data_IF_324451853769
#
_entry.id   IF_324451853769
#
_cell.length_a   1.000
_cell.length_b   1.000
_cell.length_c   1.000
_cell.angle_alpha   90.00
_cell.angle_beta   90.00
_cell.angle_gamma   90.00
#
_symmetry.space_group_name_H-M   'P 1'
#
loop_
_entity.id
_entity.type
_entity.pdbx_description
1 polymer ?
#
# COMPACT_ATOMS: atom_id res chain seq x y z
N UNK A 1 -3.64 22.83 -12.39
CA UNK A 1 -2.33 22.03 -12.87
C UNK A 1 -2.09 20.95 -12.20
N UNK A 2 -1.88 20.04 -12.21
CA UNK A 2 -2.37 18.96 -13.10
C UNK A 2 -3.31 17.81 -12.72
N UNK A 3 -4.42 17.51 -13.22
CA UNK A 3 -5.63 16.82 -12.82
C UNK A 3 -5.91 15.22 -13.84
N UNK A 4 -4.40 14.94 -13.38
CA UNK A 4 -4.08 13.19 -13.55
C UNK A 4 -4.32 12.73 -12.67
N UNK A 5 -5.37 11.71 -12.55
CA UNK A 5 -5.78 10.66 -11.23
C UNK A 5 -3.94 10.30 -11.26
N UNK A 6 -2.94 10.31 -10.20
CA UNK A 6 -1.45 9.46 -10.41
C UNK A 6 -2.02 8.46 -10.24
N UNK A 7 -1.09 7.82 -11.52
CA UNK A 7 -1.41 6.33 -11.66
C UNK A 7 -0.62 5.90 -10.55
N UNK A 8 -0.99 5.34 -9.01
CA UNK A 8 -0.14 4.80 -7.95
C UNK A 8 1.18 4.46 -8.99
N UNK A 9 2.47 5.90 -8.18
CA UNK A 9 3.75 5.01 -8.70
C UNK A 9 4.27 3.59 -8.89
N UNK A 10 3.41 2.43 -7.67
CA UNK A 10 3.56 1.28 -8.12
C UNK A 10 3.48 1.17 -9.25
N UNK A 11 2.65 1.21 -10.10
CA UNK A 11 2.08 0.90 -11.74
C UNK A 11 3.40 1.56 -12.45
N UNK A 12 4.19 2.65 -12.40
CA UNK A 12 5.08 3.79 -13.04
C UNK A 12 5.75 2.59 -13.62
N UNK A 13 5.95 2.01 -14.54
CA UNK A 13 7.28 1.22 -15.37
C UNK A 13 8.40 1.83 -15.18
N UNK A 14 8.57 3.25 -15.16
CA UNK A 14 9.81 4.02 -14.93
C UNK A 14 10.17 3.83 -13.39
N UNK A 15 9.92 3.98 -12.46
CA UNK A 15 9.75 3.38 -11.12
C UNK A 15 10.92 2.31 -10.78
N UNK A 16 11.75 2.13 -10.13
CA UNK A 16 12.77 0.71 -10.05
C UNK A 16 11.94 -0.50 -8.93
N UNK A 17 12.08 -1.51 -9.50
CA UNK A 17 10.93 -1.94 -8.09
C UNK A 17 10.90 -2.20 -7.00
N UNK A 18 12.60 -2.04 -6.77
CA UNK A 18 12.64 -2.09 -5.28
C UNK A 18 12.19 -0.71 -4.42
N UNK A 19 12.14 0.47 -5.11
CA UNK A 19 11.50 1.84 -4.93
C UNK A 19 9.76 1.29 -4.99
N UNK A 20 9.18 0.18 -5.64
CA UNK A 20 7.41 -0.06 -5.53
C UNK A 20 7.42 -0.53 -4.13
N UNK A 21 8.10 -1.91 -3.86
CA UNK A 21 8.15 -2.63 -2.50
C UNK A 21 8.80 -1.11 -1.45
N UNK A 22 9.59 -0.63 -1.38
CA UNK A 22 9.48 0.68 -0.62
C UNK A 22 8.67 1.38 -0.27
N UNK A 23 7.94 1.57 -1.44
CA UNK A 23 6.28 2.27 -1.20
C UNK A 23 5.07 1.62 -0.06
N UNK A 24 5.46 0.57 -0.71
CA UNK A 24 4.28 -0.76 -0.40
C UNK A 24 4.69 -0.72 1.07
N UNK A 25 5.98 -0.84 1.06
CA UNK A 25 6.22 -1.42 2.77
C UNK A 25 6.15 0.06 3.76
N UNK A 26 6.24 1.25 3.32
CA UNK A 26 6.13 2.75 4.02
C UNK A 26 4.31 2.25 4.16
N UNK A 27 3.61 2.23 3.75
CA UNK A 27 2.09 1.82 3.56
C UNK A 27 1.45 0.93 4.45
N UNK A 28 2.22 -0.10 4.48
CA UNK A 28 1.98 -1.07 5.55
C UNK A 28 2.30 -0.37 6.79
N UNK A 29 3.21 -0.13 7.30
CA UNK A 29 3.43 1.14 8.34
C UNK A 29 2.73 2.51 8.94
N UNK A 30 1.94 3.19 7.89
CA UNK A 30 1.18 3.82 7.86
C UNK A 30 -0.32 3.09 8.16
N UNK A 31 -0.27 2.18 7.87
CA UNK A 31 -1.86 1.44 8.26
C UNK A 31 -1.65 0.95 9.59
N UNK A 32 -0.48 0.23 10.07
CA UNK A 32 0.35 0.02 11.66
C UNK A 32 -0.62 1.03 12.15
N UNK A 33 0.42 2.02 12.17
CA UNK A 33 -0.11 3.29 12.92
C UNK A 33 -1.51 3.60 13.07
N UNK A 34 -2.48 3.71 11.51
CA UNK A 34 -3.28 4.22 11.89
C UNK A 34 -4.87 2.92 12.56
N UNK A 35 -4.40 1.60 12.64
CA UNK A 35 -4.88 0.86 12.97
C UNK A 35 -4.05 0.70 14.90
N UNK A 36 -3.40 1.81 15.32
CA UNK A 36 -2.97 1.57 16.79
C UNK A 36 -2.46 0.34 17.07
N UNK A 37 -1.76 -0.19 15.86
CA UNK A 37 -0.47 -1.59 16.13
C UNK A 37 0.88 -1.68 15.76
N UNK A 38 1.50 -2.69 15.86
CA UNK A 38 2.84 -2.65 15.89
C UNK A 38 2.99 -2.93 14.56
N UNK A 39 4.11 -2.47 13.74
CA UNK A 39 4.42 -3.11 12.68
C UNK A 39 4.20 -4.42 12.61
N UNK A 40 4.78 -5.17 13.49
CA UNK A 40 5.49 -6.39 13.38
C UNK A 40 4.16 -7.34 13.57
N UNK A 41 2.74 -6.77 14.57
CA UNK A 41 2.00 -7.16 14.44
C UNK A 41 0.66 -7.38 13.58
N UNK A 42 1.32 -6.21 12.32
CA UNK A 42 0.56 -5.89 11.01
C UNK A 42 1.39 -6.92 10.49
N UNK A 43 2.34 -7.32 10.35
CA UNK A 43 3.13 -8.17 9.38
C UNK A 43 2.71 -10.26 9.23
N UNK A 44 2.58 -10.26 10.99
CA UNK A 44 1.79 -11.32 10.78
C UNK A 44 0.87 -11.55 10.80
N UNK A 45 -0.10 -10.52 10.88
CA UNK A 45 -1.45 -10.23 10.25
C UNK A 45 -1.71 -10.37 8.90
N UNK A 46 -0.79 -10.00 8.22
CA UNK A 46 -0.86 -9.83 6.79
C UNK A 46 -0.42 -11.42 6.44
N UNK A 47 0.75 -11.64 6.96
CA UNK A 47 1.40 -13.19 6.26
C UNK A 47 0.33 -14.21 6.45
N UNK A 48 -0.55 -14.28 7.79
CA UNK A 48 -1.60 -15.08 8.06
C UNK A 48 -2.85 -14.84 6.96
N UNK A 49 -3.66 -13.76 6.65
CA UNK A 49 -4.30 -13.51 6.36
C UNK A 49 -3.93 -13.49 4.34
N UNK A 50 -3.08 -13.07 3.47
CA UNK A 50 -2.25 -13.11 2.32
C UNK A 50 -1.22 -13.94 1.92
N UNK A 51 -0.40 -14.68 2.53
CA UNK A 51 0.45 -15.05 2.72
C UNK A 51 1.98 -14.57 1.74
N UNK A 52 1.20 -12.81 2.60
CA UNK A 52 2.65 -11.77 1.71
C UNK A 52 3.24 -11.42 3.28
N UNK A 53 4.41 -11.33 2.77
CA UNK A 53 5.88 -10.70 3.53
C UNK A 53 6.21 -9.56 2.98
N UNK A 54 5.53 -8.05 3.97
CA UNK A 54 5.88 -6.57 3.32
C UNK A 54 7.14 -6.31 3.58
N UNK A 55 8.27 -7.00 4.58
CA UNK A 55 9.34 -6.89 4.68
C UNK A 55 10.42 -7.75 3.43
N UNK A 56 10.31 -8.46 2.93
CA UNK A 56 10.49 -9.28 1.55
C UNK A 56 9.67 -9.70 0.38
N UNK A 57 9.42 -8.49 -0.22
CA UNK A 57 8.67 -7.96 -1.03
C UNK A 57 9.45 -8.23 -2.80
N UNK A 58 10.95 -8.28 -2.29
CA UNK A 58 11.82 -8.30 -3.65
C UNK A 58 11.88 -9.56 -4.71
N UNK A 59 11.41 -10.24 -3.86
CA UNK A 59 11.39 -12.02 -4.26
C UNK A 59 9.71 -12.30 -4.59
N UNK A 60 8.70 -11.13 -4.56
CA UNK A 60 7.83 -11.97 -4.66
C UNK A 60 6.77 -10.34 -5.60
N UNK A 61 7.14 -10.33 -6.42
CA UNK A 61 6.24 -9.47 -7.64
C UNK A 61 4.42 -9.29 -7.13
N UNK A 62 4.44 -10.25 -7.51
CA UNK A 62 2.55 -11.02 -7.42
C UNK A 62 1.50 -10.29 -5.81
N UNK A 63 2.87 -10.61 -4.61
CA UNK A 63 2.16 -10.66 -3.50
C UNK A 63 2.38 -8.82 -3.12
N UNK A 64 3.34 -8.23 -4.04
CA UNK A 64 3.36 -6.51 -3.97
C UNK A 64 2.19 -5.87 -4.31
N UNK A 65 1.88 -6.52 -5.87
CA UNK A 65 0.45 -6.26 -6.08
C UNK A 65 -0.51 -6.65 -5.46
N UNK A 66 -0.38 -7.26 -5.05
CA UNK A 66 -1.88 -8.15 -3.99
C UNK A 66 -2.30 -7.13 -2.31
N UNK A 67 -0.74 -6.84 -2.17
CA UNK A 67 -0.25 -6.25 -0.40
C UNK A 67 -0.89 -4.53 -1.09
N UNK A 68 -0.85 -4.12 -2.47
CA UNK A 68 -0.84 -3.09 -2.61
C UNK A 68 -2.80 -2.59 -2.59
N UNK A 69 -3.45 -3.60 -3.18
CA UNK A 69 -4.84 -3.57 -3.45
C UNK A 69 -5.57 -3.71 -2.55
N UNK A 70 -4.77 -4.49 -1.55
CA UNK A 70 -5.36 -5.01 0.16
C UNK A 70 -5.49 -3.51 0.76
N UNK A 71 -3.86 -2.76 0.76
CA UNK A 71 -4.13 -1.20 1.23
C UNK A 71 -4.97 -0.67 0.80
N UNK A 72 -4.92 -0.43 -0.23
CA UNK A 72 -6.06 0.30 -0.85
C UNK A 72 -7.72 -0.07 -0.79
N UNK A 73 -7.86 -1.36 -0.33
CA UNK A 73 -9.20 -1.29 0.18
C UNK A 73 -9.20 -1.06 1.79
N UNK A 74 -8.25 -0.67 2.44
CA UNK A 74 -8.50 -0.42 3.77
C UNK A 74 -8.25 0.93 4.43
N UNK A 75 -8.21 1.62 3.42
CA UNK A 75 -8.15 3.35 3.39
C UNK A 75 -9.41 3.78 3.66
N UNK A 76 -9.02 4.91 4.80
CA UNK A 76 -9.96 5.60 5.48
C UNK A 76 -11.12 5.99 4.55
N UNK A 77 -12.48 6.11 4.91
CA UNK A 77 -13.21 6.88 3.94
C UNK A 77 -13.07 8.40 4.12
N UNK A 78 -12.14 9.09 4.64
CA UNK A 78 -11.86 10.54 4.23
C UNK A 78 -10.48 10.54 2.97
N UNK A 79 -9.97 8.90 3.13
CA UNK A 79 -9.54 9.02 2.03
C UNK A 79 -10.40 8.76 0.25
N UNK A 80 -11.10 8.67 0.57
CA UNK A 80 -12.40 8.68 -0.84
C UNK A 80 -13.20 9.84 -0.50
N UNK A 81 -13.67 10.85 0.58
CA UNK A 81 -14.19 11.74 0.50
C UNK A 81 -13.42 13.08 0.03
N UNK A 82 -11.77 12.94 -0.21
CA UNK A 82 -11.41 14.05 -1.12
C UNK A 82 -12.04 13.98 -2.51
N UNK A 83 -12.72 13.05 -3.29
CA UNK A 83 -13.40 12.70 -3.89
C UNK A 83 -14.22 13.61 -3.96
N UNK A 84 -15.39 13.94 -3.46
CA UNK A 84 -16.69 14.46 -3.53
C UNK A 84 -16.67 16.18 -3.06
N UNK A 85 -15.00 16.59 -2.60
CA UNK A 85 -15.43 18.12 -1.96
C UNK A 85 -14.69 19.20 -3.23
N UNK A 86 -14.82 18.47 -4.87
CA UNK A 86 -14.57 19.10 -6.05
C UNK A 86 -15.84 19.40 -6.69
N UNK A 87 -16.70 19.46 -6.19
CA UNK A 87 -17.70 20.13 -7.21
C UNK A 87 -17.86 21.32 -7.38
#
# INVERSE_FOLDING_TARGET
>A
MNQTHSVPEIYNPEVPYAVKCEIVTQLCRALASHKNISPEDLRKYLLDKTHVDFENLEGNPVGMLLLYEYLYSQRPTACASAKENLH
#
